data_IF_166158055438
#
_entry.id   IF_166158055438
#
_cell.length_a   1.000
_cell.length_b   1.000
_cell.length_c   1.000
_cell.angle_alpha   90.00
_cell.angle_beta   90.00
_cell.angle_gamma   90.00
#
_symmetry.space_group_name_H-M   'P 1'
#
loop_
_entity.id
_entity.type
_entity.pdbx_description
1 polymer ?
#
# COMPACT_ATOMS: atom_id res chain seq x y z
N UNK A 1 -6.04 -5.57 6.28
CA UNK A 1 -5.04 -4.95 5.50
C UNK A 1 -3.71 -4.24 5.64
N UNK A 2 -2.63 -4.69 5.70
CA UNK A 2 -1.38 -4.13 6.51
C UNK A 2 -0.56 -3.81 5.10
N UNK A 3 0.49 -3.15 5.37
CA UNK A 3 1.81 -2.80 4.57
C UNK A 3 3.25 -3.41 4.96
N UNK A 4 3.44 -4.38 3.78
CA UNK A 4 4.99 -4.85 4.47
C UNK A 4 5.98 -4.68 3.49
N UNK A 5 7.08 -4.08 4.24
CA UNK A 5 8.63 -3.89 3.70
C UNK A 5 8.55 -5.26 2.63
N UNK A 6 9.21 -4.43 1.75
CA UNK A 6 10.11 -5.24 0.66
C UNK A 6 11.38 -5.33 0.72
N UNK A 7 12.08 -6.34 1.48
CA UNK A 7 13.70 -6.32 1.59
C UNK A 7 14.14 -7.39 0.40
N UNK A 8 13.72 -8.35 -0.37
CA UNK A 8 14.23 -9.00 -1.33
C UNK A 8 13.55 -8.89 -2.45
N UNK A 9 13.69 -7.80 -3.04
CA UNK A 9 13.16 -8.15 -4.86
C UNK A 9 14.21 -8.39 -5.28
N UNK A 10 14.17 -9.75 -6.30
CA UNK A 10 15.39 -10.06 -7.02
C UNK A 10 16.18 -9.02 -7.74
N UNK A 11 15.31 -8.40 -8.85
CA UNK A 11 16.26 -7.17 -9.45
C UNK A 11 15.97 -6.16 -8.41
N UNK A 12 15.06 -5.50 -7.98
CA UNK A 12 14.78 -3.94 -7.52
C UNK A 12 15.44 -3.77 -6.23
N UNK A 13 16.11 -4.89 -5.53
CA UNK A 13 16.97 -4.81 -4.34
C UNK A 13 18.57 -5.06 -4.71
N UNK A 14 19.02 -5.01 -6.30
CA UNK A 14 20.22 -4.84 -6.36
C UNK A 14 20.99 -3.59 -6.80
N UNK A 15 21.86 -3.35 -5.94
CA UNK A 15 22.76 -1.65 -6.15
C UNK A 15 21.63 -0.78 -5.98
N UNK A 16 22.04 0.39 -6.89
CA UNK A 16 20.90 1.28 -6.69
C UNK A 16 20.15 1.31 -8.15
N UNK A 17 19.71 -0.29 -8.50
CA UNK A 17 18.82 0.35 -9.18
C UNK A 17 17.05 0.78 -8.96
N UNK A 18 16.65 0.27 -7.90
CA UNK A 18 15.42 1.06 -7.26
C UNK A 18 15.27 2.36 -7.09
N UNK A 19 16.38 3.47 -6.54
CA UNK A 19 17.18 4.51 -7.18
C UNK A 19 16.32 5.17 -8.26
N UNK A 20 17.32 4.57 -9.24
CA UNK A 20 17.83 4.98 -10.16
C UNK A 20 16.41 4.69 -11.42
N UNK A 21 15.65 3.91 -10.89
CA UNK A 21 14.15 3.35 -11.92
C UNK A 21 13.28 4.72 -10.90
N UNK A 22 13.17 5.19 -9.39
CA UNK A 22 12.46 5.71 -9.02
C UNK A 22 12.75 6.84 -9.84
N UNK A 23 13.94 7.46 -10.23
CA UNK A 23 13.87 8.97 -10.74
C UNK A 23 13.72 8.93 -11.98
N UNK A 24 13.54 7.78 -12.75
CA UNK A 24 13.07 7.56 -14.07
C UNK A 24 11.24 7.88 -14.61
N UNK A 25 10.98 7.11 -13.32
CA UNK A 25 9.32 6.99 -12.87
C UNK A 25 8.93 8.48 -12.66
N UNK A 26 9.82 9.57 -11.62
CA UNK A 26 9.76 10.91 -11.71
C UNK A 26 9.60 11.77 -12.62
N UNK A 27 10.53 11.41 -13.32
CA UNK A 27 10.64 11.94 -15.16
C UNK A 27 9.46 11.98 -15.65
N UNK A 28 9.08 10.79 -15.90
CA UNK A 28 7.78 10.79 -16.60
C UNK A 28 6.48 11.19 -16.10
N UNK A 29 6.57 10.78 -14.96
CA UNK A 29 4.78 11.94 -13.88
C UNK A 29 5.39 13.26 -14.37
N UNK A 30 6.65 13.77 -14.13
CA UNK A 30 6.83 14.89 -14.52
C UNK A 30 6.19 15.75 -15.82
N UNK A 31 6.92 14.90 -17.12
CA UNK A 31 6.28 14.70 -18.48
C UNK A 31 4.74 15.03 -18.44
N UNK A 32 3.85 14.01 -17.72
CA UNK A 32 2.62 14.41 -17.73
C UNK A 32 1.45 15.13 -16.80
N UNK A 33 2.43 16.34 -16.71
CA UNK A 33 1.95 17.16 -15.51
C UNK A 33 1.35 16.63 -13.98
N UNK A 34 1.47 14.92 -14.18
CA UNK A 34 1.29 14.57 -12.75
C UNK A 34 1.71 14.66 -11.42
N UNK A 35 1.35 15.71 -10.49
CA UNK A 35 1.84 15.86 -9.06
C UNK A 35 1.42 14.93 -8.31
N UNK A 36 2.83 14.44 -7.72
CA UNK A 36 3.03 13.57 -7.00
C UNK A 36 3.49 13.79 -5.77
N UNK A 37 3.17 13.42 -4.32
CA UNK A 37 4.44 14.25 -3.14
C UNK A 37 4.81 12.16 -2.42
N UNK A 38 4.60 11.27 -3.28
CA UNK A 38 5.52 10.11 -3.43
C UNK A 38 5.70 9.54 -4.26
N UNK A 39 6.55 8.21 -4.22
CA UNK A 39 6.79 7.27 -5.54
C UNK A 39 7.61 6.05 -4.43
N UNK A 40 6.64 4.87 -4.30
CA UNK A 40 6.83 4.02 -3.27
C UNK A 40 7.27 2.48 -3.22
N UNK A 41 8.00 1.89 -2.96
CA UNK A 41 7.94 0.38 -3.36
C UNK A 41 7.15 -0.52 -2.32
N UNK A 42 6.06 -0.60 -2.69
CA UNK A 42 4.76 -1.58 -1.66
C UNK A 42 4.67 -2.82 -1.85
N UNK A 43 4.28 -3.74 -0.77
CA UNK A 43 3.43 -4.82 -0.75
C UNK A 43 2.59 -5.07 0.36
N UNK A 44 1.07 -5.48 -0.26
CA UNK A 44 -0.03 -5.63 0.82
C UNK A 44 -0.09 -7.24 1.32
N UNK A 45 -0.40 -7.19 2.27
CA UNK A 45 -1.18 -8.40 2.95
C UNK A 45 -2.29 -8.28 4.23
N UNK A 46 -3.12 -9.72 4.05
CA UNK A 46 -4.12 -9.60 5.04
C UNK A 46 -3.98 -11.05 5.32
N UNK A 47 -4.79 -11.26 5.97
CA UNK A 47 -5.64 -12.63 6.71
C UNK A 47 -6.41 -13.06 5.90
N UNK A 48 -6.24 -14.04 5.26
CA UNK A 48 -7.90 -14.85 4.62
C UNK A 48 -8.44 -15.48 5.87
N UNK A 49 -9.64 -15.08 5.95
CA UNK A 49 -10.67 -15.61 7.16
C UNK A 49 -11.06 -16.95 6.36
N UNK A 50 -10.77 -17.97 6.92
CA UNK A 50 -11.40 -19.01 6.66
C UNK A 50 -12.88 -19.16 7.13
N UNK A 51 -13.22 -18.95 5.57
CA UNK A 51 -15.20 -19.06 5.93
C UNK A 51 -15.03 -20.53 5.40
N UNK A 52 -15.31 -21.61 7.18
CA UNK A 52 -15.77 -22.59 6.96
C UNK A 52 -17.45 -22.65 6.49
N UNK A 53 -16.91 -22.67 5.38
CA UNK A 53 -18.49 -22.82 4.93
C UNK A 53 -18.91 -24.37 5.17
N UNK A 54 -19.54 -24.67 5.81
CA UNK A 54 -20.25 -25.74 6.14
C UNK A 54 -20.59 -26.02 5.06
N UNK A 55 -20.33 -27.48 4.56
CA UNK A 55 -20.92 -27.62 3.50
C UNK A 55 -22.38 -28.11 4.08
N UNK A 56 -23.23 -27.40 3.87
CA UNK A 56 -24.71 -27.52 3.93
C UNK A 56 -25.27 -27.92 2.05
N UNK A 57 -25.05 -29.23 2.26
CA UNK A 57 -25.60 -29.89 0.91
C UNK A 57 -27.17 -29.13 1.31
N UNK A 58 -27.27 -28.76 -0.34
CA UNK A 58 -28.59 -28.24 -0.71
C UNK A 58 -29.32 -29.28 -1.22
N UNK A 59 -30.26 -29.41 0.18
CA UNK A 59 -31.66 -30.14 -0.17
C UNK A 59 -33.00 -29.23 -0.34
N UNK A 60 -33.24 -28.64 -1.40
CA UNK A 60 -35.38 -28.30 -1.51
C UNK A 60 -36.14 -28.00 -0.56
N UNK A 61 -36.74 -26.74 -1.26
CA UNK A 61 -37.99 -26.59 -0.74
C UNK A 61 -38.48 -26.24 0.79
N UNK A 62 -38.78 -24.82 0.91
CA UNK A 62 -40.26 -24.55 1.19
C UNK A 62 -40.50 -22.84 0.90
N UNK A 63 -41.55 -22.44 0.73
CA UNK A 63 -41.90 -21.22 0.61
C UNK A 63 -42.05 -20.54 2.44
N UNK A 64 -42.19 -18.62 2.00
CA UNK A 64 -42.81 -17.82 2.18
C UNK A 64 -42.25 -17.03 4.30
N UNK A 65 -42.70 -15.85 3.72
CA UNK A 65 -43.66 -14.57 4.44
C UNK A 65 -42.03 -13.91 5.51
N UNK A 66 -42.72 -12.34 4.90
CA UNK A 66 -41.67 -11.57 5.39
C UNK A 66 -41.00 -11.26 6.91
N UNK A 67 -40.37 -10.17 7.15
CA UNK A 67 -39.47 -9.96 8.40
C UNK A 67 -38.62 -8.16 7.87
N UNK A 68 -39.31 -7.32 8.65
CA UNK A 68 -39.46 -6.34 8.90
C UNK A 68 -37.96 -5.77 9.91
N UNK A 69 -36.96 -4.76 9.62
CA UNK A 69 -36.02 -4.58 9.89
C UNK A 69 -35.00 -4.68 11.23
N UNK A 70 -34.36 -4.74 11.14
CA UNK A 70 -33.16 -4.25 12.53
C UNK A 70 -31.47 -3.99 12.06
N UNK A 71 -31.34 -3.04 11.94
CA UNK A 71 -30.07 -2.26 11.74
C UNK A 71 -29.23 -2.22 13.06
N UNK A 72 -28.52 -3.42 13.75
CA UNK A 72 -28.06 -3.44 14.84
C UNK A 72 -26.38 -3.99 15.00
N UNK A 73 -25.90 -2.59 15.13
CA UNK A 73 -24.35 -3.01 15.61
C UNK A 73 -23.35 -4.01 14.47
N UNK A 74 -22.61 -2.58 14.19
CA UNK A 74 -21.05 -3.28 13.86
C UNK A 74 -20.30 -3.10 15.00
N UNK A 75 -20.01 -4.28 15.91
CA UNK A 75 -19.37 -4.19 17.29
C UNK A 75 -18.00 -4.25 16.55
N UNK A 76 -17.28 -3.05 16.82
CA UNK A 76 -15.48 -3.12 16.49
C UNK A 76 -15.00 -4.42 16.71
N UNK A 77 -15.35 -5.84 16.17
CA UNK A 77 -14.43 -6.74 16.73
C UNK A 77 -12.94 -6.54 16.27
N UNK A 78 -12.09 -6.69 17.57
CA UNK A 78 -11.13 -7.09 17.43
C UNK A 78 -10.99 -8.31 16.95
N UNK A 79 -10.39 -8.53 15.46
CA UNK A 79 -10.37 -9.40 14.72
C UNK A 79 -8.97 -10.21 15.52
N UNK A 80 -9.69 -11.46 16.26
CA UNK A 80 -8.88 -12.31 17.00
C UNK A 80 -7.92 -13.12 15.41
N UNK A 81 -6.77 -12.71 15.20
CA UNK A 81 -6.21 -13.20 13.98
C UNK A 81 -5.37 -14.63 14.39
N UNK A 82 -6.28 -15.59 14.23
CA UNK A 82 -5.64 -17.39 14.80
C UNK A 82 -4.25 -17.45 14.70
N UNK A 83 -3.52 -17.82 15.36
CA UNK A 83 -1.98 -17.96 14.85
C UNK A 83 -1.32 -18.63 14.09
N UNK A 84 -2.60 -19.19 13.08
CA UNK A 84 -2.73 -20.05 11.96
C UNK A 84 -3.28 -19.65 10.70
N UNK A 85 -3.78 -18.56 10.30
CA UNK A 85 -4.60 -18.15 9.34
C UNK A 85 -3.81 -17.82 8.22
N UNK A 86 -4.18 -18.58 7.00
CA UNK A 86 -3.13 -17.99 5.89
C UNK A 86 -2.95 -16.45 5.56
N UNK A 87 -2.18 -16.29 5.26
CA UNK A 87 -1.80 -14.58 5.09
C UNK A 87 -2.02 -14.72 3.43
N UNK A 88 -2.43 -13.82 2.79
CA UNK A 88 -2.45 -13.57 1.07
C UNK A 88 -1.32 -11.89 1.21
N UNK A 89 -0.37 -11.91 0.27
CA UNK A 89 0.36 -11.08 0.14
C UNK A 89 0.01 -11.00 -1.72
N UNK A 90 0.15 -9.56 -2.11
CA UNK A 90 -0.24 -9.22 -3.52
C UNK A 90 1.30 -9.32 -3.98
N UNK A 91 1.50 -9.04 -4.92
CA UNK A 91 2.30 -8.48 -6.21
C UNK A 91 2.80 -7.42 -5.45
N UNK A 92 4.41 -6.83 -5.66
CA UNK A 92 5.24 -5.98 -5.26
C UNK A 92 4.35 -4.70 -6.36
N UNK A 93 4.35 -3.43 -5.92
CA UNK A 93 3.50 -2.77 -6.33
C UNK A 93 4.12 -1.12 -6.08
N UNK A 94 4.44 -0.79 -7.59
CA UNK A 94 4.92 0.98 -7.67
C UNK A 94 3.75 1.85 -6.85
N UNK A 95 3.79 1.83 -6.04
CA UNK A 95 2.59 3.28 -5.64
C UNK A 95 2.86 4.86 -5.56
N UNK A 96 2.45 5.40 -6.41
CA UNK A 96 2.29 6.52 -6.61
C UNK A 96 0.99 7.43 -5.59
N UNK A 97 1.82 8.07 -4.76
CA UNK A 97 0.46 9.19 -4.00
C UNK A 97 0.70 10.42 -5.12
N UNK A 98 -0.75 10.76 -5.32
CA UNK A 98 -0.76 11.99 -6.65
C UNK A 98 -1.98 12.89 -5.69
N UNK A 99 -1.47 13.85 -5.94
CA UNK A 99 -2.80 15.29 -5.48
C UNK A 99 -3.66 14.99 -6.26
N UNK A 100 -4.61 15.52 -5.57
CA UNK A 100 -6.03 15.14 -5.93
C UNK A 100 -6.29 16.41 -7.35
N UNK A 101 -7.29 15.82 -8.55
CA UNK A 101 -7.89 16.82 -9.56
C UNK A 101 -6.52 16.64 -10.43
N UNK A 102 -5.28 15.88 -10.15
CA UNK A 102 -4.16 15.83 -11.38
C UNK A 102 -3.97 14.61 -11.59
N UNK A 103 -4.90 13.94 -11.80
CA UNK A 103 -4.96 12.49 -12.31
C UNK A 103 -6.57 12.02 -13.15
N UNK A 104 -6.32 12.17 -14.20
CA UNK A 104 -7.54 11.56 -14.67
C UNK A 104 -7.01 10.04 -15.33
N UNK A 105 -8.42 8.93 -15.30
CA UNK A 105 -8.08 7.74 -15.50
C UNK A 105 -7.46 7.16 -17.14
N UNK A 106 -7.46 8.13 -17.91
CA UNK A 106 -6.41 8.14 -19.05
C UNK A 106 -5.23 8.55 -18.92
N UNK A 107 -4.58 9.71 -18.32
CA UNK A 107 -3.35 9.81 -18.09
C UNK A 107 -3.06 8.72 -16.99
N UNK A 108 -3.46 8.24 -15.99
CA UNK A 108 -2.64 7.03 -15.15
C UNK A 108 -2.75 5.76 -15.98
N UNK A 109 -3.63 5.24 -16.95
CA UNK A 109 -3.75 4.04 -18.12
C UNK A 109 -2.34 4.41 -18.66
N UNK A 110 -2.29 5.63 -19.39
CA UNK A 110 -0.81 5.92 -20.51
C UNK A 110 0.16 6.27 -19.34
N UNK A 111 0.38 6.82 -18.24
CA UNK A 111 1.31 6.67 -17.53
C UNK A 111 2.19 5.45 -16.89
N UNK A 112 1.03 4.60 -16.81
CA UNK A 112 0.98 2.90 -15.94
C UNK A 112 2.00 2.64 -17.23
N UNK A 113 1.78 2.40 -18.40
CA UNK A 113 2.09 1.62 -19.05
C UNK A 113 3.55 2.17 -19.57
N UNK A 114 3.94 3.72 -19.89
CA UNK A 114 5.07 4.12 -19.59
C UNK A 114 6.36 3.58 -18.11
N UNK A 115 5.76 3.26 -17.30
CA UNK A 115 6.25 2.72 -15.86
C UNK A 115 6.42 1.34 -16.12
N UNK A 116 5.78 0.67 -17.05
CA UNK A 116 5.92 -1.10 -17.04
C UNK A 116 6.67 -0.93 -17.89
N UNK A 117 6.57 -0.56 -19.25
CA UNK A 117 7.78 -0.58 -20.38
C UNK A 117 8.62 0.14 -19.85
N UNK A 118 9.36 0.70 -18.83
CA UNK A 118 10.44 1.63 -18.80
C UNK A 118 11.02 -0.01 -17.73
N UNK A 119 10.20 -0.33 -16.98
CA UNK A 119 10.31 -2.03 -16.39
C UNK A 119 11.06 -2.48 -17.00
N UNK A 120 10.35 -2.96 -17.74
CA UNK A 120 10.88 -4.58 -18.69
C UNK A 120 11.60 -4.25 -19.62
N UNK A 121 12.17 -2.93 -19.63
CA UNK A 121 13.50 -2.45 -20.23
C UNK A 121 14.48 -2.88 -19.40
N UNK A 122 14.22 -3.04 -17.74
CA UNK A 122 15.30 -3.47 -16.99
C UNK A 122 14.68 -5.20 -16.38
N UNK A 123 14.33 -5.83 -17.29
CA UNK A 123 13.59 -7.12 -17.30
C UNK A 123 12.79 -7.49 -15.90
N UNK A 124 12.12 -6.28 -15.89
CA UNK A 124 10.99 -6.75 -14.25
C UNK A 124 9.97 -6.41 -14.94
N UNK A 125 8.98 -7.48 -14.44
CA UNK A 125 7.68 -7.84 -15.06
C UNK A 125 6.53 -8.18 -13.92
N UNK A 126 7.22 -8.47 -12.82
CA UNK A 126 6.31 -8.93 -11.20
C UNK A 126 5.72 -7.49 -10.51
N UNK A 127 5.37 -6.55 -11.14
CA UNK A 127 5.51 -5.46 -10.88
C UNK A 127 3.75 -4.39 -11.17
N UNK A 128 2.79 -4.39 -10.38
CA UNK A 128 2.28 -3.23 -10.37
C UNK A 128 2.10 -1.88 -10.65
N UNK A 129 1.80 -1.28 -11.10
CA UNK A 129 1.69 0.28 -10.63
C UNK A 129 0.29 0.95 -9.73
N UNK A 130 -0.30 1.40 -9.10
CA UNK A 130 -1.22 2.18 -8.32
C UNK A 130 -1.04 3.36 -8.26
N UNK A 131 -2.17 4.09 -8.41
CA UNK A 131 -2.04 5.62 -7.68
C UNK A 131 -2.81 5.88 -6.51
N UNK A 132 -2.49 6.39 -5.77
CA UNK A 132 -3.66 6.68 -4.89
C UNK A 132 -3.39 8.39 -4.66
N UNK A 133 -5.22 9.15 -4.33
CA UNK A 133 -4.92 10.26 -4.44
C UNK A 133 -4.58 10.80 -2.50
N UNK A 134 -3.15 11.53 -2.44
CA UNK A 134 -3.40 12.04 -1.18
C UNK A 134 -2.16 13.50 -1.39
N UNK A 135 -2.91 14.20 -0.11
CA UNK A 135 -2.45 15.69 0.39
C UNK A 135 -1.53 15.38 1.56
N UNK A 136 -0.55 16.35 0.87
CA UNK A 136 0.55 16.14 2.48
C UNK A 136 -0.11 17.29 3.38
N UNK A 137 -0.70 17.47 4.65
CA UNK A 137 -0.38 17.36 5.48
C UNK A 137 0.73 17.76 6.25
N UNK A 138 1.37 18.85 6.56
CA UNK A 138 2.60 19.12 7.43
C UNK A 138 1.59 19.38 8.74
N UNK A 139 2.00 18.10 9.93
CA UNK A 139 1.53 18.17 11.27
C UNK A 139 2.78 18.54 11.13
N UNK A 140 2.72 20.17 12.11
CA UNK A 140 3.91 20.57 12.97
C UNK A 140 3.91 19.20 14.00
N UNK A 141 4.21 18.20 14.06
CA UNK A 141 4.81 17.52 15.48
C UNK A 141 5.80 18.47 16.18
N UNK A 142 5.90 17.40 17.95
CA UNK A 142 6.72 18.11 18.75
C UNK A 142 8.23 18.13 18.07
N UNK A 143 9.08 19.42 18.20
CA UNK A 143 10.18 19.49 17.73
C UNK A 143 11.00 17.68 18.01
N UNK A 144 11.39 17.82 16.48
CA UNK A 144 12.67 16.51 16.88
C UNK A 144 13.44 16.62 17.61
N UNK A 145 13.76 15.71 18.38
CA UNK A 145 15.33 15.69 19.07
C UNK A 145 16.21 16.11 18.60
N UNK A 146 17.37 16.93 18.94
CA UNK A 146 18.13 17.98 19.14
C UNK A 146 19.23 16.54 18.40
N UNK A 147 20.05 16.37 17.17
CA UNK A 147 20.97 15.35 16.77
C UNK A 147 21.73 15.41 17.85
N UNK A 148 22.07 13.55 18.59
CA UNK A 148 23.27 13.58 19.53
C UNK A 148 24.26 13.31 18.92
N UNK A 149 24.91 14.43 19.31
CA UNK A 149 26.41 14.31 18.77
C UNK A 149 27.27 12.77 19.12
N UNK A 150 27.90 12.34 18.37
CA UNK A 150 28.53 10.91 18.21
C UNK A 150 29.44 10.76 19.58
N UNK A 151 29.84 12.02 19.93
CA UNK A 151 30.94 11.99 21.31
C UNK A 151 29.93 11.72 22.66
N UNK A 152 28.83 11.56 22.69
CA UNK A 152 28.23 11.41 23.99
C UNK A 152 27.14 10.94 23.84
N UNK A 153 26.45 9.58 23.60
CA UNK A 153 25.33 8.88 24.02
C UNK A 153 24.05 8.91 25.31
N UNK A 154 24.80 9.70 26.08
CA UNK A 154 24.18 9.97 27.47
C UNK A 154 23.55 11.14 28.04
N UNK A 155 23.63 11.92 26.87
CA UNK A 155 22.63 13.07 27.17
C UNK A 155 21.49 13.03 27.78
N UNK A 156 21.29 13.42 29.34
CA UNK A 156 19.58 13.41 29.54
C UNK A 156 19.26 14.32 29.12
N UNK A 157 17.68 13.77 28.99
CA UNK A 157 16.67 14.90 28.56
C UNK A 157 16.70 15.96 29.53
N UNK A 158 16.80 16.94 29.26
CA UNK A 158 16.24 17.83 30.26
C UNK A 158 15.27 18.45 29.54
N UNK A 159 14.36 18.21 29.64
CA UNK A 159 13.16 18.93 29.54
C UNK A 159 12.74 19.93 30.39
N UNK A 160 12.52 21.30 30.41
CA UNK A 160 12.13 22.13 31.22
C UNK A 160 10.41 21.99 32.04
#
# INVERSE_FOLDING_TARGET
>A
MQLRPIYEHHILSEGDLWPTIRSEVIKLLNQRNIQHSSVDLVRFSWAKEDNKNEDDEKNDDDEDDGGDGNVSDIEDSDIKLSPYGTVVTTPITIRERVLPDTLTGEVAFKSSNDILDLLKEHGISDVDVAYRESVAKSSSGPELFTSVSDLDPRRPLSIP
#
